data_IF_468301372415
#
_entry.id   IF_468301372415
#
_cell.length_a   1.000
_cell.length_b   1.000
_cell.length_c   1.000
_cell.angle_alpha   90.00
_cell.angle_beta   90.00
_cell.angle_gamma   90.00
#
_symmetry.space_group_name_H-M   'P 1'
#
loop_
_entity.id
_entity.type
_entity.pdbx_description
1 polymer ?
#
# COMPACT_ATOMS: atom_id res chain seq x y z
N UNK A 1 -10.01 3.69 15.10
CA UNK A 1 -9.21 3.31 13.93
C UNK A 1 -8.96 5.00 13.70
N UNK A 2 -9.60 5.66 13.44
CA UNK A 2 -9.05 7.18 13.12
C UNK A 2 -8.14 7.73 14.21
N UNK A 3 -8.13 7.23 15.46
CA UNK A 3 -7.28 7.75 16.58
C UNK A 3 -5.87 7.44 16.28
N UNK A 4 -6.22 5.43 15.90
CA UNK A 4 -4.65 4.97 15.80
C UNK A 4 -3.63 5.74 14.61
N UNK A 5 -4.74 6.28 13.42
CA UNK A 5 -4.12 6.96 11.89
C UNK A 5 -3.32 8.12 12.57
N UNK A 6 -4.24 8.85 13.23
CA UNK A 6 -3.15 9.89 14.15
C UNK A 6 -2.38 10.13 14.55
N UNK A 7 -1.75 8.93 15.43
CA UNK A 7 -0.61 8.22 16.07
C UNK A 7 0.30 8.15 15.39
N UNK A 8 -0.21 6.93 13.99
CA UNK A 8 1.16 5.97 13.98
C UNK A 8 0.48 6.50 12.27
N UNK A 9 1.90 6.43 11.85
CA UNK A 9 1.53 6.23 10.24
C UNK A 9 2.30 5.27 9.01
N UNK A 10 3.36 4.63 10.32
CA UNK A 10 4.07 3.46 9.51
C UNK A 10 3.71 2.37 10.47
N UNK A 11 3.52 0.69 9.89
CA UNK A 11 3.33 -0.15 10.56
C UNK A 11 4.62 -0.98 9.93
N UNK A 12 5.23 -1.39 11.05
CA UNK A 12 6.66 -2.15 11.03
C UNK A 12 6.13 -3.89 11.20
N UNK A 13 6.48 -4.33 10.50
CA UNK A 13 6.59 -5.93 10.65
C UNK A 13 8.19 -6.70 10.53
N UNK A 14 8.55 -6.92 12.13
CA UNK A 14 9.58 -7.43 12.40
C UNK A 14 9.28 -8.72 13.19
N UNK A 15 9.66 -9.81 12.34
CA UNK A 15 10.17 -10.07 10.76
C UNK A 15 9.00 -10.63 10.37
N UNK A 16 8.89 -10.40 8.75
CA UNK A 16 8.38 -11.16 8.39
C UNK A 16 8.01 -12.81 8.39
N UNK A 17 9.50 -13.30 8.79
CA UNK A 17 9.50 -14.56 8.88
C UNK A 17 8.79 -15.12 10.31
N UNK A 18 8.35 -14.12 11.39
CA UNK A 18 7.11 -14.90 12.27
C UNK A 18 6.12 -14.50 11.39
N UNK A 19 6.01 -12.91 11.12
CA UNK A 19 3.99 -12.51 10.15
C UNK A 19 4.34 -14.13 9.63
N UNK A 20 4.47 -14.60 8.57
CA UNK A 20 4.67 -15.69 7.85
C UNK A 20 4.17 -17.04 8.73
N UNK A 21 4.97 -17.34 9.72
CA UNK A 21 4.31 -18.39 10.86
C UNK A 21 3.26 -17.79 11.16
N UNK A 22 2.91 -16.83 11.78
CA UNK A 22 1.80 -16.79 12.33
C UNK A 22 0.23 -16.27 11.31
N UNK A 23 0.67 -16.55 10.18
CA UNK A 23 -0.56 -16.67 8.77
C UNK A 23 -1.03 -17.99 8.52
N UNK A 24 0.37 -18.71 8.20
CA UNK A 24 -0.02 -20.67 8.24
C UNK A 24 -0.75 -21.05 9.75
N UNK A 25 -0.14 -20.46 10.63
CA UNK A 25 -0.92 -20.89 12.02
C UNK A 25 -2.71 -20.30 11.72
N UNK A 26 -2.95 -18.89 11.98
CA UNK A 26 -4.24 -18.37 11.36
C UNK A 26 -5.04 -19.21 9.73
N UNK A 27 -4.69 -19.51 8.85
CA UNK A 27 -5.46 -20.54 7.76
C UNK A 27 -5.43 -22.01 8.18
N UNK A 28 -4.57 -22.47 9.05
CA UNK A 28 -4.72 -24.07 10.14
C UNK A 28 -5.63 -23.40 10.80
N UNK A 29 -5.91 -23.28 11.46
CA UNK A 29 -6.91 -22.71 12.55
C UNK A 29 -8.22 -22.61 11.87
N UNK A 30 -8.39 -21.68 10.68
CA UNK A 30 -9.51 -21.40 10.29
C UNK A 30 -10.24 -22.79 9.28
N UNK A 31 -9.34 -23.48 9.42
CA UNK A 31 -9.29 -25.06 8.67
C UNK A 31 -9.64 -26.19 9.70
N UNK A 32 -9.64 -26.33 10.70
CA UNK A 32 -9.18 -27.71 11.90
C UNK A 32 -8.46 -28.15 11.85
N UNK A 33 -7.39 -27.73 11.28
CA UNK A 33 -6.02 -28.39 10.74
C UNK A 33 -5.04 -28.11 11.63
N UNK A 34 -3.79 -28.99 11.99
CA UNK A 34 -2.64 -28.96 12.30
C UNK A 34 -1.58 -28.42 11.81
N UNK A 35 -1.78 -28.87 10.24
CA UNK A 35 -0.33 -28.30 9.58
C UNK A 35 -1.33 -28.02 7.91
N UNK A 36 -0.81 -26.77 7.25
CA UNK A 36 -1.32 -25.99 5.95
C UNK A 36 -1.02 -27.39 4.84
N UNK A 37 -0.39 -28.33 4.77
CA UNK A 37 -0.80 -29.48 3.64
C UNK A 37 -1.70 -30.32 3.93
N UNK A 38 -2.40 -30.31 5.16
CA UNK A 38 -3.47 -31.61 5.44
C UNK A 38 -4.89 -30.58 4.70
N UNK A 39 -4.99 -29.66 4.13
CA UNK A 39 -6.04 -28.90 3.33
C UNK A 39 -5.69 -29.41 2.52
N UNK A 40 -6.86 -29.98 1.52
CA UNK A 40 -6.93 -31.13 0.17
C UNK A 40 -6.23 -30.53 -1.15
N UNK A 41 -6.16 -30.90 -2.19
CA UNK A 41 -5.49 -30.23 -2.84
C UNK A 41 -4.48 -28.94 -3.23
N UNK A 42 -3.68 -28.96 -1.90
CA UNK A 42 -2.80 -27.51 -1.59
C UNK A 42 -3.60 -26.64 -1.65
N UNK A 43 -4.61 -26.24 -1.33
CA UNK A 43 -5.49 -25.09 -1.56
C UNK A 43 -5.26 -24.44 -0.29
N UNK A 44 -4.42 -24.90 1.20
CA UNK A 44 -3.85 -24.24 2.06
C UNK A 44 -2.83 -23.28 1.92
N UNK A 45 -2.26 -23.55 0.59
CA UNK A 45 -0.87 -22.96 0.18
C UNK A 45 -1.05 -21.43 -0.37
N UNK A 46 -2.52 -22.01 -1.13
CA UNK A 46 -3.53 -20.63 -1.96
C UNK A 46 -3.46 -19.56 -0.83
N UNK A 47 -4.79 -20.39 -0.06
CA UNK A 47 -5.20 -19.47 0.95
C UNK A 47 -4.15 -18.67 1.75
N UNK A 48 -2.98 -19.34 2.27
CA UNK A 48 -2.00 -18.27 2.97
C UNK A 48 -1.64 -17.56 2.14
N UNK A 49 -1.21 -17.75 1.17
CA UNK A 49 -0.20 -16.47 0.03
C UNK A 49 -1.52 -14.55 -0.10
N UNK A 50 -2.61 -15.83 -0.72
CA UNK A 50 -3.71 -14.73 -0.50
C UNK A 50 -3.89 -13.81 0.96
N UNK A 51 -4.40 -14.49 1.79
CA UNK A 51 -4.04 -14.03 3.21
C UNK A 51 -3.16 -13.07 3.38
N UNK A 52 -2.09 -12.91 3.03
CA UNK A 52 -0.94 -12.77 3.21
C UNK A 52 -0.90 -10.99 2.60
N UNK A 53 -1.19 -11.51 1.26
CA UNK A 53 -1.36 -10.61 0.15
C UNK A 53 -2.16 -9.78 0.43
N UNK A 54 -3.56 -9.77 0.90
CA UNK A 54 -4.62 -9.12 1.29
C UNK A 54 -4.64 -8.37 2.69
N UNK A 55 -3.37 -8.88 3.43
CA UNK A 55 -3.10 -7.97 4.80
C UNK A 55 -2.18 -6.66 4.74
N UNK A 56 -1.34 -7.06 3.55
CA UNK A 56 -0.46 -5.65 3.31
C UNK A 56 -1.15 -5.03 2.75
N UNK A 57 -1.96 -5.23 1.14
CA UNK A 57 -2.83 -4.51 0.85
C UNK A 57 -3.58 -3.69 1.59
N UNK A 58 -4.54 -4.58 2.86
CA UNK A 58 -5.32 -3.58 3.51
C UNK A 58 -4.54 -2.62 4.33
N UNK A 59 -3.28 -2.62 4.65
CA UNK A 59 -2.52 -1.85 5.11
C UNK A 59 -2.16 -0.41 4.68
N UNK A 60 -1.84 -0.73 3.50
CA UNK A 60 -1.34 0.03 2.75
C UNK A 60 -2.62 1.29 2.20
N UNK A 61 -3.79 0.06 1.91
CA UNK A 61 -4.95 1.19 1.38
C UNK A 61 -5.43 1.64 2.60
N UNK A 62 -5.19 1.62 3.94
CA UNK A 62 -5.65 2.44 4.67
C UNK A 62 -4.50 3.24 5.24
N UNK A 63 -4.08 3.78 4.01
CA UNK A 63 -2.59 4.82 4.15
C UNK A 63 -1.81 4.75 5.13
N UNK A 64 -1.36 3.57 5.63
CA UNK A 64 -0.30 3.33 6.19
C UNK A 64 1.04 2.87 5.60
N UNK A 65 2.29 3.93 5.65
CA UNK A 65 3.43 2.62 5.41
C UNK A 65 3.94 1.66 6.09
N UNK A 66 4.40 0.83 5.17
CA UNK A 66 4.71 -0.41 5.45
C UNK A 66 6.13 -0.41 5.76
N UNK A 67 6.64 -0.81 6.57
CA UNK A 67 7.86 -1.18 6.72
C UNK A 67 8.28 -2.81 7.01
N UNK A 68 8.86 -4.04 6.23
CA UNK A 68 8.86 -5.49 6.21
C UNK A 68 10.35 -5.19 6.57
N UNK A 69 10.64 -6.36 7.48
CA UNK A 69 11.91 -6.51 7.91
C UNK A 69 12.18 -7.91 7.74
N UNK A 70 13.13 -8.63 7.61
CA UNK A 70 13.50 -9.89 7.15
C UNK A 70 15.39 -10.41 7.67
N UNK A 71 15.39 -11.33 8.22
CA UNK A 71 16.82 -11.60 7.99
C UNK A 71 17.30 -11.95 6.87
N UNK A 72 18.24 -12.33 6.85
CA UNK A 72 19.17 -12.77 6.00
C UNK A 72 20.16 -14.03 5.80
N UNK A 73 20.26 -14.87 4.51
CA UNK A 73 21.10 -15.83 4.32
C UNK A 73 21.90 -16.04 3.26
N UNK A 74 22.87 -16.94 2.87
CA UNK A 74 23.48 -17.17 1.61
C UNK A 74 22.59 -18.28 0.78
N UNK A 75 22.18 -18.00 -0.40
CA UNK A 75 21.84 -18.93 -0.94
C UNK A 75 22.27 -18.61 -2.35
N UNK A 76 22.52 -20.27 -2.98
CA UNK A 76 23.39 -20.61 -3.66
C UNK A 76 22.89 -20.69 -5.30
N UNK A 77 22.89 -20.13 -6.21
CA UNK A 77 22.04 -20.15 -7.27
C UNK A 77 23.45 -20.73 -8.53
N UNK A 78 22.47 -21.26 -9.72
CA UNK A 78 22.96 -21.80 -10.78
C UNK A 78 22.30 -21.30 -12.07
N UNK A 79 23.72 -20.77 -12.48
CA UNK A 79 23.43 -19.80 -14.05
C UNK A 79 23.15 -20.75 -15.40
N UNK A 80 22.46 -20.70 -16.55
CA UNK A 80 22.20 -20.93 -17.35
C UNK A 80 22.99 -22.05 -18.18
N UNK A 81 24.31 -20.98 -17.50
CA UNK A 81 26.00 -22.18 -18.49
C UNK A 81 26.39 -22.76 -17.58
N UNK A 82 25.95 -23.25 -16.33
CA UNK A 82 25.85 -24.35 -15.23
C UNK A 82 26.81 -23.43 -14.21
N UNK A 83 27.37 -22.59 -14.49
CA UNK A 83 28.03 -21.58 -13.36
C UNK A 83 27.83 -21.32 -12.06
N UNK A 84 27.62 -21.30 -10.65
CA UNK A 84 27.08 -20.99 -9.40
C UNK A 84 27.37 -19.82 -9.32
N UNK A 85 26.78 -19.20 -8.26
CA UNK A 85 27.16 -18.10 -7.45
C UNK A 85 26.46 -18.05 -6.13
N UNK A 86 27.09 -17.44 -4.87
CA UNK A 86 26.46 -17.33 -3.77
C UNK A 86 25.72 -15.85 -4.19
N UNK A 87 24.37 -15.54 -3.35
CA UNK A 87 23.89 -14.68 -3.55
C UNK A 87 23.09 -14.09 -1.85
N UNK A 88 23.02 -13.50 -1.26
CA UNK A 88 22.28 -12.83 -0.28
C UNK A 88 20.79 -12.67 -0.12
N UNK A 89 20.15 -13.38 0.38
CA UNK A 89 18.55 -13.32 0.08
C UNK A 89 17.86 -12.85 1.38
N UNK A 90 16.59 -12.74 1.59
CA UNK A 90 16.10 -13.07 3.06
C UNK A 90 15.80 -14.40 3.38
N UNK A 91 15.67 -14.02 4.60
CA UNK A 91 15.70 -16.26 5.12
C UNK A 91 14.17 -16.35 5.55
N UNK A 92 13.16 -15.46 4.96
CA UNK A 92 11.98 -15.60 4.89
C UNK A 92 11.72 -16.52 3.96
N UNK A 93 10.48 -17.29 3.85
CA UNK A 93 9.92 -18.11 2.78
C UNK A 93 10.32 -17.56 1.69
N UNK A 94 10.66 -17.94 0.43
CA UNK A 94 9.90 -17.61 -1.21
C UNK A 94 8.94 -17.45 -1.25
N UNK A 95 7.46 -17.93 -0.72
CA UNK A 95 6.16 -17.09 -1.00
C UNK A 95 6.06 -16.06 -0.68
N UNK A 96 6.30 -15.76 0.76
CA UNK A 96 6.25 -14.26 1.64
C UNK A 96 7.35 -13.28 0.82
N UNK A 97 8.65 -13.63 0.56
CA UNK A 97 9.43 -12.83 -0.04
C UNK A 97 8.66 -12.40 -1.41
N UNK A 98 8.71 -13.08 -2.56
CA UNK A 98 8.09 -12.71 -3.33
C UNK A 98 6.84 -11.68 -3.13
N UNK A 99 5.45 -11.65 -2.43
CA UNK A 99 4.59 -10.86 -1.89
C UNK A 99 5.59 -9.55 -1.67
N UNK A 100 6.25 -9.75 -1.16
CA UNK A 100 6.82 -8.38 -0.08
C UNK A 100 7.30 -7.74 -0.92
N UNK A 101 8.20 -8.25 -1.60
CA UNK A 101 9.26 -7.68 -2.98
C UNK A 101 8.24 -7.19 -3.95
N UNK A 102 7.20 -7.80 -4.31
CA UNK A 102 5.91 -6.94 -5.47
C UNK A 102 5.44 -6.35 -4.98
N UNK A 103 5.53 -6.00 -3.78
CA UNK A 103 4.51 -4.86 -2.95
C UNK A 103 5.30 -3.75 -2.66
N UNK A 104 6.60 -4.09 -2.49
CA UNK A 104 7.17 -3.24 -2.16
C UNK A 104 7.92 -1.99 -2.95
N UNK A 105 8.44 -0.82 -2.86
CA UNK A 105 8.86 0.15 -3.63
C UNK A 105 10.24 -0.23 -3.65
N UNK A 106 10.89 -0.10 -2.77
CA UNK A 106 11.80 -0.18 -2.04
C UNK A 106 12.40 -1.29 -1.47
N UNK A 107 13.23 -2.18 -1.84
CA UNK A 107 13.83 -3.92 -1.39
C UNK A 107 15.14 -3.41 -1.54
N UNK A 108 15.98 -3.11 0.21
CA UNK A 108 17.07 -2.90 0.49
C UNK A 108 17.86 -4.14 1.04
N UNK A 109 19.15 -3.88 1.15
CA UNK A 109 20.17 -5.30 2.29
C UNK A 109 20.43 -3.54 2.94
N UNK A 110 20.69 -4.15 4.68
CA UNK A 110 21.29 -3.20 5.65
C UNK A 110 22.63 -3.93 5.80
N UNK A 111 23.61 -3.17 5.03
CA UNK A 111 25.44 -4.00 5.49
C UNK A 111 25.95 -3.11 6.50
N UNK A 112 26.77 -4.46 7.12
CA UNK A 112 27.42 -3.83 8.15
C UNK A 112 28.98 -3.52 7.48
N UNK A 113 29.40 -2.29 7.63
CA UNK A 113 30.80 -2.20 6.75
C UNK A 113 31.77 -1.33 7.85
N UNK A 114 33.13 -1.61 8.22
CA UNK A 114 33.80 -0.73 8.73
C UNK A 114 34.20 0.58 8.17
N UNK A 115 34.50 1.90 9.04
CA UNK A 115 34.81 2.82 8.45
C UNK A 115 36.46 2.81 8.88
N UNK A 116 37.32 4.40 8.13
CA UNK A 116 38.70 4.27 7.77
C UNK A 116 39.20 4.00 9.41
N UNK A 117 38.42 4.45 10.37
CA UNK A 117 38.45 4.75 12.18
C UNK A 117 38.16 3.14 12.69
N UNK A 118 38.08 1.97 11.94
CA UNK A 118 37.24 0.79 12.77
C UNK A 118 36.03 0.83 13.54
N UNK A 119 34.98 1.86 12.88
CA UNK A 119 34.19 2.01 13.75
C UNK A 119 32.61 0.87 12.60
N UNK A 120 32.12 0.58 13.56
CA UNK A 120 31.17 0.04 12.78
C UNK A 120 30.18 0.29 12.32
N UNK A 121 29.84 0.47 11.18
CA UNK A 121 28.54 1.54 10.37
C UNK A 121 27.77 0.68 9.59
N UNK A 122 26.46 0.55 9.27
CA UNK A 122 25.65 0.27 8.91
C UNK A 122 25.08 1.32 7.03
N UNK A 123 25.15 0.57 5.96
CA UNK A 123 24.73 1.20 4.85
C UNK A 123 23.46 0.65 4.31
N UNK A 124 22.89 0.93 3.05
CA UNK A 124 21.87 0.33 2.81
C UNK A 124 22.27 0.36 0.99
N UNK A 125 22.11 -1.17 1.16
CA UNK A 125 22.15 -1.55 -0.23
C UNK A 125 21.29 -1.44 -1.36
N UNK A 126 20.59 -0.30 -1.98
CA UNK A 126 19.25 -0.37 -3.03
C UNK A 126 19.47 -1.14 -4.52
N UNK A 127 20.70 -1.56 -4.95
CA UNK A 127 21.04 -2.16 -6.22
C UNK A 127 22.47 -2.56 -6.22
N UNK A 128 22.44 -3.90 -6.43
CA UNK A 128 23.74 -4.83 -6.47
C UNK A 128 24.03 -4.50 -8.03
N UNK A 129 25.88 -4.34 -7.99
CA UNK A 129 25.64 -4.67 -9.22
C UNK A 129 26.52 -5.61 -10.06
N UNK A 130 26.41 -6.60 -8.99
CA UNK A 130 27.26 -8.11 -9.11
C UNK A 130 26.11 -9.42 -8.43
N UNK A 131 24.91 -8.85 -8.34
CA UNK A 131 24.02 -9.79 -7.84
C UNK A 131 24.44 -10.53 -6.83
N UNK A 132 25.54 -10.33 -6.22
CA UNK A 132 25.81 -10.84 -4.82
C UNK A 132 24.48 -10.57 -3.47
N UNK A 133 23.79 -9.75 -3.79
CA UNK A 133 22.92 -9.15 -2.93
C UNK A 133 21.93 -8.92 -3.69
N UNK A 134 20.34 -9.96 -3.14
CA UNK A 134 18.95 -9.55 -3.71
C UNK A 134 18.30 -8.05 -3.26
N UNK A 135 18.39 -7.41 -3.70
CA UNK A 135 18.21 -5.83 -3.47
C UNK A 135 17.20 -5.56 -4.77
N UNK A 136 16.39 -4.32 -4.48
CA UNK A 136 16.55 -3.50 -5.94
C UNK A 136 15.38 -2.28 -5.32
N UNK A 137 14.95 -1.69 -6.38
CA UNK A 137 14.30 -0.07 -6.48
C UNK A 137 13.35 0.20 -7.64
N UNK A 138 12.25 0.66 -7.21
CA UNK A 138 11.81 0.89 -8.62
C UNK A 138 12.39 2.53 -8.96
N UNK A 139 12.65 3.41 -8.18
CA UNK A 139 13.01 4.72 -8.78
C UNK A 139 14.34 4.55 -9.14
N UNK A 140 14.57 5.19 -10.77
CA UNK A 140 15.47 4.76 -11.76
C UNK A 140 16.59 5.22 -11.68
N UNK A 141 17.01 6.04 -10.79
CA UNK A 141 18.24 7.22 -10.76
C UNK A 141 18.41 7.25 -9.27
N UNK A 142 18.47 6.42 -8.19
CA UNK A 142 18.02 6.68 -6.92
C UNK A 142 19.70 5.30 -6.80
N UNK A 143 20.10 6.45 -5.59
CA UNK A 143 21.98 6.08 -5.53
C UNK A 143 21.71 4.36 -5.06
N UNK A 144 22.68 3.76 -5.75
CA UNK A 144 23.09 1.91 -5.41
C UNK A 144 23.15 1.57 -3.89
N UNK A 145 24.47 2.78 -3.10
CA UNK A 145 24.21 2.13 -1.87
C UNK A 145 24.21 3.88 -1.16
N UNK A 146 23.45 3.69 0.06
CA UNK A 146 23.26 5.42 0.78
C UNK A 146 23.59 4.89 2.29
N UNK A 147 23.61 5.74 3.11
CA UNK A 147 23.79 5.52 4.61
C UNK A 147 22.43 5.06 5.00
N UNK A 148 22.65 3.96 5.70
CA UNK A 148 21.06 3.58 7.01
C UNK A 148 20.77 4.92 7.67
N UNK A 149 19.98 6.10 7.24
CA UNK A 149 19.38 6.72 7.90
C UNK A 149 17.89 7.48 7.19
N UNK A 150 17.04 7.67 7.76
CA UNK A 150 15.84 8.12 7.30
C UNK A 150 16.17 9.34 6.44
N UNK A 151 16.78 10.23 6.77
CA UNK A 151 17.04 11.57 6.12
C UNK A 151 17.92 10.80 4.50
N UNK A 152 18.92 10.43 4.70
CA UNK A 152 19.52 9.91 3.70
C UNK A 152 18.73 9.15 2.54
N UNK A 153 17.76 8.55 3.24
CA UNK A 153 16.86 7.50 2.58
C UNK A 153 16.20 8.38 1.47
N UNK A 154 15.03 9.29 2.43
CA UNK A 154 14.28 10.62 1.50
C UNK A 154 15.21 11.40 0.48
N UNK A 155 16.38 11.88 0.88
CA UNK A 155 17.10 12.55 -0.21
C UNK A 155 17.22 12.13 -1.55
N UNK A 156 17.50 10.49 -1.02
CA UNK A 156 18.01 10.02 -2.22
C UNK A 156 16.85 9.66 -3.03
N UNK A 157 15.35 9.16 -2.30
CA UNK A 157 14.33 9.19 -3.31
C UNK A 157 13.88 10.79 -4.21
N UNK A 158 14.05 11.88 -3.37
CA UNK A 158 14.39 12.98 -4.05
C UNK A 158 14.72 13.52 -5.06
N UNK A 159 16.18 13.23 -4.83
CA UNK A 159 16.93 13.36 -5.78
C UNK A 159 16.95 12.33 -7.46
N UNK A 160 16.35 11.23 -6.52
CA UNK A 160 16.00 10.16 -7.55
C UNK A 160 14.78 10.74 -8.86
N UNK A 161 13.88 11.32 -7.99
CA UNK A 161 12.31 11.71 -8.83
C UNK A 161 12.69 13.28 -9.41
N UNK A 162 13.90 14.16 -8.61
CA UNK A 162 14.16 15.74 -9.60
C UNK A 162 14.70 14.95 -10.80
N UNK A 163 15.96 13.64 -10.47
CA UNK A 163 16.58 13.45 -11.99
C UNK A 163 15.58 13.07 -13.14
N UNK A 164 15.00 11.93 -12.52
CA UNK A 164 13.63 11.66 -13.66
C UNK A 164 12.96 13.00 -14.29
N UNK A 165 12.72 13.70 -13.40
CA UNK A 165 11.87 14.64 -14.12
C UNK A 165 12.63 15.36 -14.67
N UNK A 166 13.73 16.21 -14.78
CA UNK A 166 14.95 16.78 -15.39
C UNK A 166 14.40 16.04 -17.08
N UNK A 167 14.86 14.25 -16.90
CA UNK A 167 15.48 14.11 -17.79
C UNK A 167 13.86 13.93 -18.89
N UNK A 168 12.59 13.43 -18.51
CA UNK A 168 11.35 13.60 -18.80
C UNK A 168 10.52 14.96 -19.05
N UNK A 169 11.33 16.20 -18.84
CA UNK A 169 10.91 17.45 -18.75
C UNK A 169 9.59 17.50 -18.25
N UNK A 170 9.32 16.53 -17.19
CA UNK A 170 8.56 16.53 -16.27
C UNK A 170 7.04 15.91 -16.70
N UNK A 171 7.36 14.96 -18.17
CA UNK A 171 6.35 14.27 -18.79
C UNK A 171 5.63 13.00 -17.91
N UNK A 172 6.52 12.08 -17.66
CA UNK A 172 6.27 11.17 -16.72
C UNK A 172 6.34 11.16 -14.87
N UNK A 173 7.27 12.34 -14.87
CA UNK A 173 7.38 12.48 -12.83
C UNK A 173 7.32 13.83 -12.89
N UNK A 174 6.64 14.28 -11.92
CA UNK A 174 6.73 15.94 -11.51
C UNK A 174 7.97 15.83 -9.99
N UNK A 175 8.35 16.58 -10.20
CA UNK A 175 9.10 16.89 -8.56
C UNK A 175 8.16 18.11 -7.79
N UNK A 176 6.79 18.09 -8.31
CA UNK A 176 5.70 19.02 -7.06
C UNK A 176 5.53 18.12 -6.06
N UNK A 177 6.03 18.51 -4.88
CA UNK A 177 6.07 17.47 -4.11
C UNK A 177 5.08 18.10 -2.99
N UNK A 178 4.13 19.11 -3.40
CA UNK A 178 2.54 19.78 -2.70
C UNK A 178 1.95 18.83 -2.80
N UNK A 179 2.05 17.64 -3.35
CA UNK A 179 0.83 16.40 -3.19
C UNK A 179 1.15 16.67 -1.77
N UNK A 180 0.69 17.29 -1.29
CA UNK A 180 -0.65 17.23 -0.24
C UNK A 180 -1.46 16.18 -0.34
N UNK A 181 -1.16 14.85 -0.22
CA UNK A 181 -2.74 14.27 0.20
C UNK A 181 -3.77 14.96 0.57
N UNK A 182 -3.96 15.97 -0.37
CA UNK A 182 -5.45 16.30 0.32
C UNK A 182 -6.47 15.14 0.52
N UNK A 183 -6.05 14.91 1.90
CA UNK A 183 -7.21 14.58 2.45
C UNK A 183 -8.36 15.27 2.40
N UNK A 184 -9.42 14.96 1.61
CA UNK A 184 -10.06 15.68 1.31
C UNK A 184 -10.91 15.88 2.55
N UNK A 185 -10.95 16.24 3.52
CA UNK A 185 -11.50 16.28 4.57
C UNK A 185 -12.67 16.65 4.45
N UNK A 186 -13.69 15.96 3.80
CA UNK A 186 -15.41 15.90 3.29
C UNK A 186 -15.51 16.30 4.63
N UNK A 187 -16.40 17.83 4.25
CA UNK A 187 -17.45 17.99 5.38
C UNK A 187 -19.00 17.61 5.15
N UNK A 188 -19.20 16.90 6.41
CA UNK A 188 -20.30 16.68 5.90
C UNK A 188 -21.86 17.80 5.72
N UNK A 189 -21.74 18.43 6.52
CA UNK A 189 -22.67 19.92 6.80
C UNK A 189 -22.37 20.38 5.17
N UNK A 190 -21.16 20.52 4.84
CA UNK A 190 -21.23 21.47 3.84
C UNK A 190 -22.06 19.95 2.70
N UNK A 191 -21.55 19.13 2.54
CA UNK A 191 -22.00 18.01 1.30
C UNK A 191 -23.55 18.06 1.53
N UNK A 192 -24.44 17.86 2.87
CA UNK A 192 -25.29 17.88 3.06
C UNK A 192 -26.25 19.24 2.77
N UNK A 193 -25.96 20.06 2.73
CA UNK A 193 -26.11 21.73 1.67
C UNK A 193 -26.15 21.33 0.57
N UNK A 194 -24.65 20.88 0.18
CA UNK A 194 -25.07 21.07 -1.09
C UNK A 194 -26.17 19.82 -2.10
N UNK A 195 -25.51 18.78 -1.19
CA UNK A 195 -26.87 17.66 -1.65
C UNK A 195 -28.68 18.45 -1.41
N UNK A 196 -29.19 18.92 -0.61
CA UNK A 196 -30.36 19.54 -0.70
C UNK A 196 -30.51 20.57 -1.58
N UNK A 197 -29.26 21.56 -1.68
CA UNK A 197 -29.72 22.44 -2.91
C UNK A 197 -29.59 22.03 -4.24
N UNK A 198 -29.08 20.98 -4.70
CA UNK A 198 -29.08 20.29 -6.03
C UNK A 198 -31.02 19.56 -6.10
N UNK A 199 -31.06 19.03 -5.03
CA UNK A 199 -32.39 17.68 -5.24
C UNK A 199 -33.59 19.09 -5.34
N UNK A 200 -33.17 20.11 -4.19
CA UNK A 200 -34.03 21.40 -4.58
C UNK A 200 -34.70 21.82 -5.85
N UNK A 201 -33.53 21.73 -6.68
CA UNK A 201 -33.21 22.71 -7.66
C UNK A 201 -34.08 21.75 -8.95
N UNK A 202 -33.73 20.52 -8.99
CA UNK A 202 -34.10 19.60 -9.61
C UNK A 202 -35.54 19.32 -9.74
N UNK A 203 -36.00 18.93 -8.32
CA UNK A 203 -37.47 18.95 -7.68
C UNK A 203 -38.08 20.07 -8.37
N UNK A 204 -37.39 21.48 -8.73
CA UNK A 204 -38.48 22.57 -8.89
C UNK A 204 -38.41 22.82 -10.14
N UNK A 205 -37.56 21.87 -11.06
CA UNK A 205 -37.63 21.87 -12.00
C UNK A 205 -38.58 20.58 -12.87
N UNK A 206 -38.63 19.95 -12.19
CA UNK A 206 -39.80 18.27 -12.60
C UNK A 206 -40.19 17.44 -11.38
N UNK A 207 -40.50 17.87 -10.36
CA UNK A 207 -40.59 16.23 -9.25
C UNK A 207 -41.25 15.27 -9.63
N UNK A 208 -41.62 14.79 -11.36
CA UNK A 208 -42.20 13.43 -11.55
C UNK A 208 -41.11 12.78 -12.15
N UNK A 209 -40.19 13.75 -12.97
CA UNK A 209 -38.86 13.24 -13.52
C UNK A 209 -38.03 12.82 -12.54
N UNK A 210 -37.55 14.00 -11.79
CA UNK A 210 -36.38 13.45 -10.77
C UNK A 210 -36.34 13.60 -9.49
N UNK A 211 -37.77 13.10 -8.91
CA UNK A 211 -37.89 12.56 -7.54
C UNK A 211 -37.45 10.80 -7.55
N UNK A 212 -37.98 10.37 -8.46
CA UNK A 212 -37.30 8.76 -8.90
C UNK A 212 -36.04 8.45 -8.72
N UNK A 213 -35.41 9.22 -9.85
CA UNK A 213 -33.83 9.36 -9.88
C UNK A 213 -33.35 9.73 -8.83
N UNK A 214 -33.46 10.32 -8.17
CA UNK A 214 -32.68 10.79 -6.96
C UNK A 214 -33.04 10.05 -5.80
N UNK A 215 -34.04 9.30 -5.43
CA UNK A 215 -34.57 8.42 -4.35
C UNK A 215 -33.42 7.14 -5.05
N UNK A 216 -33.61 6.71 -6.10
CA UNK A 216 -32.81 5.54 -7.04
C UNK A 216 -31.10 5.59 -6.18
N UNK A 217 -30.61 6.64 -6.67
CA UNK A 217 -29.07 7.13 -6.16
C UNK A 217 -29.19 6.79 -4.78
N UNK A 218 -30.00 7.59 -3.67
CA UNK A 218 -29.56 7.72 -2.54
C UNK A 218 -30.09 6.28 -2.04
N UNK A 219 -31.30 5.57 -2.78
CA UNK A 219 -31.21 4.23 -2.36
C UNK A 219 -30.24 2.91 -2.60
N UNK A 220 -29.61 3.62 -3.32
CA UNK A 220 -28.21 2.67 -3.84
C UNK A 220 -27.09 2.45 -3.14
N UNK A 221 -26.66 4.05 -2.21
CA UNK A 221 -26.02 4.23 -1.58
C UNK A 221 -26.19 4.01 -0.06
N UNK A 222 -27.38 4.35 0.86
CA UNK A 222 -27.82 4.08 2.20
C UNK A 222 -28.50 3.40 2.06
N UNK A 223 -29.31 2.80 1.28
CA UNK A 223 -29.87 1.78 1.23
C UNK A 223 -31.37 1.59 1.42
N UNK A 224 -32.60 0.91 0.78
CA UNK A 224 -33.71 0.98 0.28
C UNK A 224 -34.25 1.91 1.33
N UNK A 225 -34.93 2.76 1.01
CA UNK A 225 -36.12 3.59 1.55
C UNK A 225 -35.62 4.42 3.14
N UNK A 226 -33.73 4.48 2.80
CA UNK A 226 -33.53 5.48 3.11
C UNK A 226 -33.13 6.96 3.10
N UNK A 227 -33.11 8.36 4.23
CA UNK A 227 -33.12 9.44 3.78
C UNK A 227 -31.63 9.84 3.92
N UNK A 228 -31.40 10.97 2.78
CA UNK A 228 -29.97 11.93 3.66
C UNK A 228 -30.23 11.93 4.62
N UNK A 229 -31.54 12.82 5.19
CA UNK A 229 -31.40 13.23 6.48
C UNK A 229 -30.77 11.91 7.76
N UNK A 230 -31.01 11.21 7.10
CA UNK A 230 -31.15 9.72 8.15
C UNK A 230 -29.40 9.28 8.41
N UNK A 231 -28.51 10.30 7.12
CA UNK A 231 -27.56 9.79 7.40
C UNK A 231 -26.70 10.32 8.50
N UNK A 232 -24.86 9.92 8.75
CA UNK A 232 -24.41 10.57 10.43
C UNK A 232 -23.07 10.95 9.12
N UNK A 233 -22.71 11.71 10.07
CA UNK A 233 -21.19 12.62 9.60
C UNK A 233 -19.98 11.26 9.40
N UNK A 234 -20.02 9.49 10.24
CA UNK A 234 -19.20 8.12 9.91
C UNK A 234 -19.77 8.32 8.75
N UNK A 235 -20.91 8.78 7.79
CA UNK A 235 -21.00 8.37 6.43
C UNK A 235 -21.14 9.13 5.18
N UNK A 236 -20.12 10.08 5.26
CA UNK A 236 -19.93 11.63 4.78
C UNK A 236 -19.30 10.98 3.37
N UNK A 237 -18.46 10.04 3.20
CA UNK A 237 -18.52 9.46 1.78
C UNK A 237 -18.84 8.85 1.29
N UNK A 238 -20.08 8.07 1.61
CA UNK A 238 -21.53 8.23 1.00
C UNK A 238 -22.36 8.93 0.48
N UNK A 239 -22.45 9.81 1.29
CA UNK A 239 -22.84 11.34 1.00
C UNK A 239 -22.23 11.89 -0.02
N UNK A 240 -21.09 12.39 -0.10
CA UNK A 240 -20.30 12.57 -1.30
C UNK A 240 -20.78 11.90 -2.75
N UNK A 241 -20.22 10.49 -2.73
CA UNK A 241 -20.69 9.47 -3.98
C UNK A 241 -21.97 9.93 -4.10
N UNK A 242 -22.72 10.14 -3.08
CA UNK A 242 -24.51 10.61 -3.63
C UNK A 242 -24.49 11.89 -4.72
N UNK A 243 -23.91 12.82 -3.97
CA UNK A 243 -23.74 14.19 -4.76
C UNK A 243 -22.86 14.29 -5.87
N UNK A 244 -22.20 13.65 -6.23
CA UNK A 244 -21.15 12.96 -7.21
C UNK A 244 -22.09 12.97 -8.47
N UNK A 245 -22.59 11.73 -8.15
CA UNK A 245 -23.96 10.93 -8.91
C UNK A 245 -24.82 11.48 -9.67
N UNK A 246 -25.53 12.62 -8.84
CA UNK A 246 -26.22 12.90 -9.13
C UNK A 246 -26.07 14.18 -9.91
N UNK A 247 -24.74 14.92 -9.72
CA UNK A 247 -24.04 15.91 -10.86
C UNK A 247 -23.77 15.37 -11.90
N UNK A 248 -23.51 14.05 -12.21
CA UNK A 248 -22.50 13.76 -13.60
C UNK A 248 -23.50 13.04 -13.94
N UNK A 249 -24.99 12.02 -13.10
CA UNK A 249 -26.18 11.92 -14.21
C UNK A 249 -27.41 12.54 -14.51
N UNK A 250 -27.63 13.76 -13.34
CA UNK A 250 -28.71 14.57 -13.72
C UNK A 250 -29.18 16.24 -13.94
N UNK A 251 -27.71 16.94 -13.64
CA UNK A 251 -27.30 17.55 -14.35
C UNK A 251 -26.64 17.67 -16.04
#
# INVERSE_FOLDING_TARGET
KKEVKEKFQTIIFDTVDIAGALCEKYICAQNNVDKIGEIPYGQGWTMMKKEFEDVLRTITQLGYALFLISHDKDKVFKRQDGTEYNQIVPSCPTTFNEIAKNAADIYAYAEKYGDENGTSKVRLVLRSKDNSVDCGCRFKYINPVIEMSYTALVDAINEAIDKEAAETNGEYVTNDRNITSVVKTLDYDALLSEFNSLAGTLMGRDPAAFGPKITFIVDKYLGRGKKVSDSTPAQVELLEQIVAEIKDTLL
#
